data_IF_937199570252
#
_entry.id   IF_937199570252
#
_cell.length_a   1.000
_cell.length_b   1.000
_cell.length_c   1.000
_cell.angle_alpha   90.00
_cell.angle_beta   90.00
_cell.angle_gamma   90.00
#
_symmetry.space_group_name_H-M   'P 1'
#
loop_
_entity.id
_entity.type
_entity.pdbx_description
1 polymer ?
#
# COMPACT_ATOMS: atom_id res chain seq x y z
N UNK A 1 -32.96 -9.85 8.25
CA UNK A 1 -32.88 -11.14 9.05
C UNK A 1 -33.51 -11.71 9.94
N UNK A 2 -34.57 -12.89 9.67
CA UNK A 2 -34.92 -13.67 11.00
C UNK A 2 -34.33 -13.20 12.29
N UNK A 3 -35.00 -12.57 13.50
CA UNK A 3 -34.49 -12.52 14.50
C UNK A 3 -34.03 -14.02 15.55
N UNK A 4 -35.06 -15.03 15.50
CA UNK A 4 -34.11 -16.61 15.77
C UNK A 4 -33.15 -17.41 15.20
N UNK A 5 -32.78 -16.58 14.22
CA UNK A 5 -31.14 -17.13 13.74
C UNK A 5 -30.25 -16.34 13.72
N UNK A 6 -30.61 -15.40 14.65
CA UNK A 6 -29.28 -14.51 14.78
C UNK A 6 -27.92 -14.54 15.40
N UNK A 7 -28.20 -15.74 16.25
CA UNK A 7 -27.16 -16.07 16.98
C UNK A 7 -26.19 -17.22 16.10
N UNK A 8 -26.88 -17.94 15.24
CA UNK A 8 -26.39 -18.92 14.63
C UNK A 8 -25.54 -18.10 13.36
N UNK A 9 -26.26 -17.11 12.95
CA UNK A 9 -25.38 -16.33 11.60
C UNK A 9 -24.24 -15.59 12.14
N UNK A 10 -24.37 -14.99 13.16
CA UNK A 10 -23.16 -14.31 13.81
C UNK A 10 -22.00 -15.47 13.92
N UNK A 11 -21.91 -16.47 14.62
CA UNK A 11 -21.10 -17.43 14.80
C UNK A 11 -20.95 -18.08 13.91
N UNK A 12 -21.83 -18.36 12.79
CA UNK A 12 -21.12 -18.50 11.45
C UNK A 12 -20.30 -18.00 10.49
N UNK A 13 -20.59 -16.58 10.59
CA UNK A 13 -19.69 -15.70 9.81
C UNK A 13 -18.79 -15.25 10.43
N UNK A 14 -18.60 -15.60 12.01
CA UNK A 14 -17.37 -15.19 12.92
C UNK A 14 -16.45 -16.09 12.73
N UNK A 15 -16.88 -17.45 12.35
CA UNK A 15 -16.45 -18.94 12.51
C UNK A 15 -15.77 -19.18 10.89
N UNK A 16 -16.49 -18.95 9.96
CA UNK A 16 -16.14 -19.61 9.25
C UNK A 16 -15.88 -17.92 7.73
N UNK A 17 -16.72 -17.36 7.79
CA UNK A 17 -16.53 -15.78 6.96
C UNK A 17 -15.53 -14.54 7.44
N UNK A 18 -14.17 -15.52 8.21
CA UNK A 18 -13.41 -14.38 8.68
C UNK A 18 -12.51 -14.17 7.55
N UNK A 19 -11.96 -13.73 6.91
CA UNK A 19 -11.82 -13.84 5.36
C UNK A 19 -9.93 -13.44 6.08
N UNK A 20 -9.91 -12.63 6.83
CA UNK A 20 -8.47 -11.43 7.32
C UNK A 20 -7.86 -11.16 6.17
N UNK A 21 -8.14 -10.30 5.68
CA UNK A 21 -7.22 -10.03 3.77
C UNK A 21 -5.78 -9.67 4.21
N UNK A 22 -5.75 -9.04 5.66
CA UNK A 22 -4.44 -8.62 5.81
C UNK A 22 -3.46 -9.84 6.26
N UNK A 23 -3.77 -10.82 7.19
CA UNK A 23 -2.81 -11.87 7.02
C UNK A 23 -2.44 -12.81 5.90
N UNK A 24 -3.66 -12.86 4.70
CA UNK A 24 -3.19 -13.41 3.94
C UNK A 24 -2.37 -12.86 2.41
N UNK A 25 -2.33 -11.21 3.01
CA UNK A 25 -1.79 -10.29 2.14
C UNK A 25 -0.14 -10.55 2.42
N UNK A 26 -0.19 -10.39 3.81
CA UNK A 26 1.19 -10.38 4.60
C UNK A 26 1.87 -11.50 4.29
N UNK A 27 1.30 -12.77 3.74
CA UNK A 27 1.89 -14.20 3.64
C UNK A 27 1.96 -13.92 2.24
N UNK A 28 1.42 -13.05 1.09
CA UNK A 28 1.49 -13.52 -0.08
C UNK A 28 2.90 -12.65 -0.82
N UNK A 29 3.94 -13.59 -1.57
CA UNK A 29 5.38 -12.63 -1.54
C UNK A 29 5.34 -12.60 -3.18
N UNK A 30 3.61 -12.37 -3.90
CA UNK A 30 3.85 -12.10 -4.99
C UNK A 30 3.93 -10.86 -5.41
N UNK A 31 3.51 -9.77 -6.92
CA UNK A 31 3.10 -8.46 -7.15
C UNK A 31 1.85 -8.31 -6.90
N UNK A 32 1.51 -7.12 -6.16
CA UNK A 32 0.16 -7.13 -5.61
C UNK A 32 0.21 -5.25 -5.77
N UNK A 33 -1.15 -5.09 -6.08
CA UNK A 33 -2.37 -3.61 -6.46
C UNK A 33 -3.16 -3.60 -5.45
N UNK A 34 -3.27 -2.44 -4.49
CA UNK A 34 -4.44 -2.33 -4.01
C UNK A 34 -5.13 -1.09 -4.68
N UNK A 35 -6.29 -1.40 -4.65
CA UNK A 35 -7.41 -0.72 -5.14
C UNK A 35 -7.97 -0.22 -4.16
N UNK A 36 -7.95 1.15 -3.85
CA UNK A 36 -8.71 2.09 -2.90
C UNK A 36 -9.66 3.01 -3.53
N UNK A 37 -11.31 2.51 -2.99
CA UNK A 37 -12.42 3.24 -3.32
C UNK A 37 -12.07 4.28 -2.65
N UNK A 38 -12.74 5.39 -2.70
CA UNK A 38 -12.00 6.66 -2.21
C UNK A 38 -13.66 7.18 -1.38
N UNK A 39 -14.57 6.77 -2.75
CA UNK A 39 -16.28 7.31 -2.19
C UNK A 39 -16.85 6.35 -1.90
N UNK A 40 -16.72 4.83 -0.83
CA UNK A 40 -16.83 3.71 -0.63
C UNK A 40 -17.23 4.10 1.31
N UNK A 41 -18.45 4.31 1.08
CA UNK A 41 -19.10 4.08 2.87
C UNK A 41 -19.21 2.71 3.29
N UNK A 42 -18.93 1.43 2.45
CA UNK A 42 -19.12 0.54 2.81
C UNK A 42 -17.91 -0.13 3.43
N UNK A 43 -16.73 -0.01 2.92
CA UNK A 43 -15.50 -0.15 3.22
C UNK A 43 -14.70 0.88 4.31
N UNK A 44 -15.82 1.93 4.39
CA UNK A 44 -14.83 2.82 5.83
C UNK A 44 -15.60 2.73 6.98
N UNK A 45 -14.41 3.01 8.16
CA UNK A 45 -15.55 2.66 9.68
C UNK A 45 -16.20 4.02 9.86
N UNK A 46 -15.95 4.89 9.41
CA UNK A 46 -16.11 6.47 9.40
C UNK A 46 -16.75 7.03 7.97
N UNK A 47 -17.78 7.14 7.86
CA UNK A 47 -18.07 7.39 6.34
C UNK A 47 -17.79 8.63 6.21
N UNK A 48 -17.39 10.10 7.20
CA UNK A 48 -17.39 11.12 6.94
C UNK A 48 -15.17 11.25 6.09
N UNK A 49 -14.57 10.15 6.33
CA UNK A 49 -13.16 10.43 6.53
C UNK A 49 -12.56 9.04 5.72
N UNK A 50 -11.61 9.52 4.57
CA UNK A 50 -11.32 8.56 3.85
C UNK A 50 -10.34 7.75 4.93
N UNK A 51 -9.45 8.78 6.15
CA UNK A 51 -8.65 8.04 6.82
C UNK A 51 -9.16 6.85 7.55
N UNK A 52 -10.64 6.77 7.47
CA UNK A 52 -10.65 5.66 8.13
C UNK A 52 -11.08 4.70 6.87
N UNK A 53 -10.70 4.54 6.17
CA UNK A 53 -10.76 3.71 4.90
C UNK A 53 -10.46 1.94 5.12
N UNK A 54 -10.54 0.80 5.40
CA UNK A 54 -10.08 -0.03 5.73
C UNK A 54 -8.93 -0.34 4.89
N UNK A 55 -8.83 -0.11 3.31
CA UNK A 55 -7.96 -0.03 2.48
C UNK A 55 -6.63 0.71 3.14
N UNK A 56 -6.37 1.87 4.06
CA UNK A 56 -5.18 2.10 4.66
C UNK A 56 -4.51 1.18 5.87
N UNK A 57 -5.66 0.50 6.17
CA UNK A 57 -4.80 -0.59 6.88
C UNK A 57 -4.29 -1.44 6.30
N UNK A 58 -4.97 -2.04 5.48
CA UNK A 58 -4.23 -3.37 4.23
C UNK A 58 -3.20 -3.01 4.04
N UNK A 59 -2.98 -1.49 3.56
CA UNK A 59 -1.75 -1.08 3.01
C UNK A 59 -0.53 -1.03 3.91
N UNK A 60 -1.01 -0.33 5.02
CA UNK A 60 0.18 -0.58 6.36
C UNK A 60 0.91 -2.11 6.72
N UNK A 61 -0.21 -3.21 6.79
CA UNK A 61 -0.23 -4.52 6.60
C UNK A 61 0.77 -4.85 5.57
N UNK A 62 0.75 -4.30 4.86
CA UNK A 62 1.51 -4.82 3.36
C UNK A 62 3.42 -4.18 3.63
N UNK A 63 3.15 -3.07 3.98
CA UNK A 63 4.59 -2.61 4.31
C UNK A 63 5.03 -2.98 5.35
N UNK A 64 4.05 -3.47 6.55
CA UNK A 64 4.87 -4.16 7.56
C UNK A 64 5.61 -5.75 7.03
N UNK A 65 4.59 -6.12 6.43
CA UNK A 65 5.53 -7.70 6.10
C UNK A 65 6.70 -7.18 5.10
N UNK A 66 6.38 -6.30 4.80
CA UNK A 66 7.51 -6.68 3.09
C UNK A 66 8.82 -5.58 3.23
N UNK A 67 8.48 -4.27 4.19
CA UNK A 67 9.64 -3.17 4.45
C UNK A 67 9.66 -3.04 6.36
N UNK A 68 9.62 -4.00 6.98
CA UNK A 68 9.49 -3.39 8.59
C UNK A 68 9.93 -2.26 8.88
N UNK A 69 11.64 -2.05 8.20
CA UNK A 69 12.64 -1.21 8.71
C UNK A 69 11.89 0.15 8.72
N UNK A 70 11.38 0.76 7.74
CA UNK A 70 10.71 1.91 7.36
C UNK A 70 9.75 2.43 8.57
N UNK A 71 8.95 1.81 9.01
CA UNK A 71 7.86 1.55 10.31
C UNK A 71 8.56 2.01 11.52
N UNK A 72 8.39 3.34 12.07
CA UNK A 72 8.63 4.13 12.91
C UNK A 72 7.71 4.69 13.16
N UNK A 73 7.27 5.12 14.68
CA UNK A 73 5.74 5.84 15.01
C UNK A 73 5.73 7.03 14.34
N UNK A 74 6.73 7.82 13.71
CA UNK A 74 7.09 9.10 13.00
C UNK A 74 6.55 9.14 11.08
N UNK A 75 7.38 7.83 10.63
CA UNK A 75 7.00 7.30 9.18
C UNK A 75 5.52 6.97 9.33
N UNK A 76 5.29 6.23 10.36
CA UNK A 76 3.89 5.57 10.56
C UNK A 76 2.54 6.60 10.48
N UNK A 77 2.69 7.84 11.29
CA UNK A 77 2.02 9.05 10.90
C UNK A 77 1.77 9.76 10.31
N UNK A 78 2.67 10.02 9.60
CA UNK A 78 2.97 10.89 8.18
C UNK A 78 2.32 9.95 6.91
N UNK A 79 2.55 8.18 7.34
CA UNK A 79 1.79 7.83 6.41
C UNK A 79 0.33 7.88 5.97
N UNK A 80 -0.23 7.75 8.10
CA UNK A 80 -1.60 7.85 7.92
C UNK A 80 -2.14 9.31 7.63
N UNK A 81 -1.45 10.35 7.67
CA UNK A 81 -1.36 11.78 7.35
C UNK A 81 -1.86 11.42 5.68
N UNK A 82 -0.77 11.06 5.15
CA UNK A 82 -0.67 10.65 3.94
C UNK A 82 -2.13 10.11 3.68
N UNK A 83 -2.12 8.81 4.21
CA UNK A 83 -3.46 8.32 3.72
C UNK A 83 -4.88 8.98 3.65
N UNK A 84 -5.18 10.20 4.75
CA UNK A 84 -6.26 10.34 4.70
C UNK A 84 -6.61 11.18 3.59
N UNK A 85 -5.66 11.45 2.43
CA UNK A 85 -6.27 12.08 1.39
C UNK A 85 -6.56 11.29 0.11
N UNK A 86 -6.94 11.63 -0.73
CA UNK A 86 -6.69 11.01 -1.88
C UNK A 86 -5.72 11.20 -2.84
N UNK A 87 -5.26 10.03 -3.45
CA UNK A 87 -3.85 9.98 -3.40
C UNK A 87 -3.89 10.66 -5.12
N UNK A 88 -4.80 10.58 -6.10
CA UNK A 88 -4.39 11.85 -7.36
C UNK A 88 -4.52 13.12 -6.86
N UNK A 89 -4.53 13.26 -5.18
CA UNK A 89 -4.51 14.52 -5.09
C UNK A 89 -3.46 14.93 -4.64
N UNK A 90 -2.51 14.17 -4.10
CA UNK A 90 -1.36 13.97 -3.33
C UNK A 90 0.18 13.91 -3.99
N UNK A 91 0.67 15.44 -4.29
CA UNK A 91 1.99 15.56 -4.83
C UNK A 91 2.96 15.23 -4.04
N UNK A 92 3.84 13.47 -4.11
CA UNK A 92 5.56 13.34 -3.34
C UNK A 92 5.91 14.56 -3.71
N UNK A 93 6.21 15.34 -4.28
CA UNK A 93 7.11 16.33 -4.24
C UNK A 93 6.66 17.54 -3.22
N UNK A 94 5.64 17.50 -2.81
CA UNK A 94 5.20 18.44 -2.00
C UNK A 94 5.55 17.93 -0.02
N UNK A 95 5.84 16.40 -0.35
CA UNK A 95 5.71 15.79 0.66
C UNK A 95 7.62 15.60 0.71
N UNK A 96 8.26 16.20 -0.01
CA UNK A 96 9.59 16.17 0.02
C UNK A 96 9.97 14.88 -0.48
N UNK A 97 9.37 13.90 -1.57
CA UNK A 97 9.64 12.83 -1.86
C UNK A 97 10.26 12.90 -3.51
N UNK A 98 11.95 13.12 -3.38
CA UNK A 98 12.16 12.36 -4.49
C UNK A 98 12.16 11.13 -5.16
N UNK A 99 11.43 10.69 -6.08
CA UNK A 99 10.82 9.71 -7.05
C UNK A 99 12.35 8.85 -7.51
N UNK A 100 13.29 9.38 -8.25
CA UNK A 100 14.47 9.47 -8.32
C UNK A 100 15.42 8.89 -7.73
N UNK A 101 15.42 9.33 -6.78
CA UNK A 101 16.13 9.10 -5.99
C UNK A 101 16.28 7.49 -5.00
N UNK A 102 14.20 7.72 -4.22
CA UNK A 102 14.12 6.44 -4.31
C UNK A 102 13.85 5.23 -5.19
N UNK A 103 14.09 5.44 -6.19
CA UNK A 103 14.25 4.24 -7.40
C UNK A 103 15.16 3.66 -7.08
N UNK A 104 16.27 4.28 -7.39
CA UNK A 104 17.83 4.60 -7.52
C UNK A 104 18.45 3.54 -5.93
N UNK A 105 18.10 4.20 -4.88
CA UNK A 105 18.09 3.41 -3.88
C UNK A 105 17.50 2.23 -3.72
N UNK A 106 16.05 1.82 -4.12
CA UNK A 106 15.32 0.57 -4.06
C UNK A 106 16.49 -0.42 -4.88
N UNK A 107 16.48 0.01 -6.03
CA UNK A 107 17.51 -0.94 -7.00
C UNK A 107 18.75 -1.15 -6.36
N UNK A 108 19.62 -0.13 -5.72
CA UNK A 108 20.67 -0.57 -5.24
C UNK A 108 20.47 -1.61 -4.43
N UNK A 109 19.14 -1.54 -3.53
CA UNK A 109 19.07 -2.42 -2.39
C UNK A 109 19.20 -3.89 -2.85
N UNK A 110 18.02 -3.78 -3.75
CA UNK A 110 18.02 -5.18 -3.92
C UNK A 110 18.84 -5.79 -4.89
N UNK A 111 19.46 -5.34 -5.36
CA UNK A 111 20.61 -5.89 -6.02
C UNK A 111 21.71 -6.48 -5.50
N UNK A 112 21.49 -6.19 -3.77
CA UNK A 112 22.65 -6.61 -3.04
C UNK A 112 22.31 -7.59 -2.03
N UNK A 113 20.85 -7.94 -1.74
CA UNK A 113 20.24 -8.53 -1.09
C UNK A 113 19.16 -9.25 -1.89
N UNK A 114 18.71 -9.36 -2.41
CA UNK A 114 17.86 -10.25 -3.45
C UNK A 114 16.65 -9.80 -3.15
N UNK A 115 15.66 -10.97 -3.50
CA UNK A 115 14.18 -10.94 -3.83
C UNK A 115 12.72 -11.25 -2.61
N UNK A 116 13.78 -11.63 -1.70
CA UNK A 116 12.61 -12.01 -0.91
C UNK A 116 12.15 -11.00 0.60
N UNK A 117 10.98 -11.07 0.96
CA UNK A 117 10.28 -10.56 2.05
C UNK A 117 10.66 -11.08 3.21
N UNK A 118 10.71 -10.77 4.20
CA UNK A 118 10.73 -9.18 4.65
C UNK A 118 11.97 -8.46 4.23
N UNK A 119 11.83 -7.18 3.43
CA UNK A 119 13.50 -6.42 3.15
C UNK A 119 13.75 -5.53 4.93
N UNK A 120 15.00 -5.46 4.84
CA UNK A 120 15.77 -5.20 5.83
C UNK A 120 15.90 -3.15 5.25
N UNK A 121 15.45 -3.15 4.33
CA UNK A 121 15.37 -2.13 3.67
C UNK A 121 14.96 -0.69 5.05
N UNK A 122 15.69 0.40 5.09
CA UNK A 122 15.29 1.15 6.37
C UNK A 122 16.08 0.95 7.43
N UNK A 123 16.89 -0.12 7.72
CA UNK A 123 17.37 -0.24 9.31
C UNK A 123 19.02 1.08 9.55
N UNK A 124 19.11 1.33 8.46
CA UNK A 124 20.63 2.16 8.39
C UNK A 124 19.30 3.54 8.04
N UNK A 125 18.67 3.70 7.75
CA UNK A 125 18.10 5.16 7.32
C UNK A 125 17.33 6.34 8.12
N UNK A 126 17.41 7.09 8.11
CA UNK A 126 17.37 8.86 9.14
C UNK A 126 16.19 8.40 9.04
N UNK A 127 14.84 8.57 10.05
CA UNK A 127 13.37 9.17 10.15
C UNK A 127 13.25 9.40 9.05
N UNK A 128 13.53 11.02 8.30
CA UNK A 128 12.93 11.67 6.98
C UNK A 128 13.27 10.71 5.93
N UNK A 129 14.31 9.70 5.56
CA UNK A 129 15.01 8.61 4.42
C UNK A 129 13.66 7.84 4.60
N UNK A 130 13.21 7.59 6.13
CA UNK A 130 12.55 6.50 6.28
C UNK A 130 11.17 6.59 5.88
N UNK A 131 10.66 7.93 5.82
CA UNK A 131 9.18 8.66 5.56
C UNK A 131 8.90 8.57 4.09
N UNK A 132 10.31 9.44 3.69
CA UNK A 132 10.27 9.60 2.09
C UNK A 132 9.92 7.75 1.41
N UNK A 133 10.56 7.23 1.48
CA UNK A 133 11.22 5.77 1.17
C UNK A 133 9.57 5.18 1.46
N UNK A 134 8.90 5.43 2.66
CA UNK A 134 7.58 4.78 2.89
C UNK A 134 6.56 5.05 1.79
N UNK A 135 6.81 6.50 1.72
CA UNK A 135 5.52 7.57 0.73
C UNK A 135 5.41 7.06 -0.68
N UNK A 136 6.71 7.00 -1.09
CA UNK A 136 7.36 6.74 -2.10
C UNK A 136 6.66 4.65 -2.64
N UNK A 137 7.19 4.45 -1.68
CA UNK A 137 6.55 2.71 -1.56
C UNK A 137 5.35 2.87 -1.89
N UNK A 138 4.87 3.15 -0.74
CA UNK A 138 3.12 2.84 -0.55
C UNK A 138 2.38 3.48 -2.22
N UNK A 139 2.97 4.85 -2.77
CA UNK A 139 2.40 5.39 -3.94
C UNK A 139 2.31 4.26 -4.93
N UNK A 140 3.25 2.93 -4.83
CA UNK A 140 3.60 2.29 -6.07
C UNK A 140 2.26 0.85 -5.95
N UNK A 141 2.18 1.11 -4.42
CA UNK A 141 1.14 0.09 -4.16
C UNK A 141 -0.17 0.68 -4.18
N UNK A 142 -0.47 1.13 -3.90
CA UNK A 142 -1.82 1.77 -3.85
C UNK A 142 -2.49 2.30 -5.35
N UNK A 143 -3.30 2.50 -5.70
CA UNK A 143 -3.93 3.53 -6.67
C UNK A 143 -5.72 3.98 -6.26
N UNK A 144 -5.82 5.01 -6.10
CA UNK A 144 -7.26 5.60 -6.05
C UNK A 144 -7.88 5.20 -7.31
N UNK A 145 -9.35 4.95 -6.55
CA UNK A 145 -10.62 4.93 -7.53
C UNK A 145 -11.49 5.87 -6.88
N UNK A 146 -12.02 6.91 -7.48
CA UNK A 146 -12.55 8.32 -7.57
C UNK A 146 -14.16 7.40 -7.62
N UNK A 147 -14.84 6.18 -6.76
CA UNK A 147 -15.95 5.45 -7.25
C UNK A 147 -16.64 5.32 -5.77
N UNK A 148 -17.63 4.94 -5.69
CA UNK A 148 -18.32 4.61 -4.87
C UNK A 148 -18.87 2.48 -4.94
N UNK A 149 -19.36 1.98 -3.70
CA UNK A 149 -19.06 0.51 -3.83
C UNK A 149 -20.26 -0.02 -4.74
N UNK A 150 -21.18 0.50 -5.72
CA UNK A 150 -21.73 0.21 -6.65
C UNK A 150 -21.70 0.06 -8.24
N UNK A 151 -20.71 1.13 -8.11
CA UNK A 151 -19.82 1.62 -9.27
C UNK A 151 -19.26 0.13 -10.01
N UNK A 152 -19.36 -0.83 -11.27
CA UNK A 152 -18.28 -1.33 -11.40
C UNK A 152 -16.91 -0.88 -11.77
N UNK A 153 -15.65 -1.28 -11.72
CA UNK A 153 -14.67 -0.93 -11.62
C UNK A 153 -14.09 -0.71 -13.10
N UNK A 154 -13.66 0.18 -13.41
CA UNK A 154 -13.06 0.56 -14.85
C UNK A 154 -11.85 -0.81 -15.29
N UNK A 155 -11.76 -1.38 -16.86
CA UNK A 155 -10.98 -1.86 -17.24
C UNK A 155 -9.60 -1.40 -16.96
N UNK A 156 -9.95 -0.08 -17.67
CA UNK A 156 -8.61 0.70 -16.92
C UNK A 156 -7.59 0.80 -15.89
N UNK A 157 -8.14 -0.15 -14.71
CA UNK A 157 -7.45 0.11 -13.40
C UNK A 157 -7.15 -1.70 -13.39
N UNK A 158 -7.36 -2.58 -13.76
CA UNK A 158 -6.44 -4.19 -14.23
C UNK A 158 -5.29 -3.87 -14.76
N UNK A 159 -3.93 -3.26 -14.41
CA UNK A 159 -3.34 -3.21 -14.44
C UNK A 159 -2.00 -4.51 -14.16
N UNK A 160 -1.02 -5.00 -14.53
CA UNK A 160 -0.05 -5.34 -14.15
C UNK A 160 0.09 -5.18 -12.57
N UNK A 161 0.07 -5.68 -11.56
CA UNK A 161 0.73 -4.85 -10.30
C UNK A 161 2.43 -4.74 -10.35
N UNK A 162 2.53 -3.68 -9.95
CA UNK A 162 4.22 -2.89 -9.51
C UNK A 162 5.46 -4.33 -8.67
N UNK A 163 6.41 -4.70 -9.54
CA UNK A 163 7.49 -5.05 -9.32
C UNK A 163 8.52 -4.51 -8.85
N UNK A 164 8.46 -4.46 -6.88
CA UNK A 164 9.98 -3.41 -6.88
C UNK A 164 11.24 -4.04 -7.35
N UNK A 165 11.23 -5.57 -8.07
CA UNK A 165 12.17 -5.97 -8.69
C UNK A 165 12.84 -6.30 -9.99
N UNK A 166 11.86 -6.20 -10.99
CA UNK A 166 11.75 -5.65 -12.28
C UNK A 166 11.58 -4.29 -12.87
N UNK A 167 10.78 -3.66 -12.01
CA UNK A 167 10.40 -2.41 -12.70
C UNK A 167 11.04 -0.96 -11.98
N UNK A 168 11.89 -1.66 -10.87
CA UNK A 168 13.22 -0.11 -10.41
C UNK A 168 14.25 -0.48 -11.81
N UNK A 169 14.52 -1.74 -11.84
CA UNK A 169 16.04 -1.71 -12.77
C UNK A 169 15.39 -1.04 -13.96
N UNK A 170 14.20 -1.59 -14.32
CA UNK A 170 14.22 -1.02 -16.32
C UNK A 170 13.99 0.49 -16.23
N UNK A 171 13.91 1.52 -14.81
CA UNK A 171 14.18 2.65 -14.82
C UNK A 171 15.88 3.33 -14.50
N UNK A 172 16.36 2.50 -14.06
CA UNK A 172 17.88 3.12 -14.07
C UNK A 172 18.64 2.13 -15.33
N UNK A 173 18.39 1.66 -16.10
CA UNK A 173 19.13 1.16 -17.28
C UNK A 173 18.88 1.98 -18.28
N UNK A 174 17.64 2.32 -18.43
CA UNK A 174 16.37 3.60 -19.24
C UNK A 174 17.66 4.94 -19.20
N UNK A 175 18.00 5.50 -18.15
CA UNK A 175 18.26 6.55 -17.60
C UNK A 175 20.39 6.32 -18.06
N UNK A 176 20.79 4.65 -18.12
CA UNK A 176 22.30 4.68 -18.17
C UNK A 176 22.58 4.98 -19.64
N UNK A 177 21.08 4.42 -20.96
CA UNK A 177 21.31 4.62 -22.01
C UNK A 177 21.33 5.95 -22.84
N UNK A 178 21.15 7.01 -22.21
CA UNK A 178 21.08 8.51 -22.05
C UNK A 178 22.24 9.05 -21.78
N UNK A 179 23.55 8.58 -21.98
CA UNK A 179 24.81 9.45 -21.51
C UNK A 179 25.84 8.67 -22.11
#
# INVERSE_FOLDING_TARGET
MPACLGAIVTKAVATHLNLNPGEQLAMYPGPVTILRRTQDEIITTDNAQLRCNCGNDLVLRLMRSRYPGLLCPRSTEVLWQWLAEPFQSTNLTAWGVDQDLCSSLLASYVSQKGETYPFTLGEDMSVDEKTKMLLYLTSKYLVDVPSGHNNPLDKDFFTHPWRPLTDSYIQVSIQQQYY
#
